data_IF_198264468627
#
_entry.id   IF_198264468627
#
_cell.length_a   1.000
_cell.length_b   1.000
_cell.length_c   1.000
_cell.angle_alpha   90.00
_cell.angle_beta   90.00
_cell.angle_gamma   90.00
#
_symmetry.space_group_name_H-M   'P 1'
#
loop_
_entity.id
_entity.type
_entity.pdbx_description
1 polymer ?
#
# COMPACT_ATOMS: atom_id res chain seq x y z
N UNK A 1 -15.10 -7.19 4.31
CA UNK A 1 -14.93 -6.74 5.93
C UNK A 1 -15.51 -4.67 5.69
N UNK A 2 -15.89 -4.30 6.69
CA UNK A 2 -16.09 -3.02 6.68
C UNK A 2 -15.06 -2.30 7.32
N UNK A 3 -14.95 -0.70 7.56
CA UNK A 3 -14.02 -0.31 7.62
C UNK A 3 -13.72 0.09 9.40
N UNK A 4 -15.14 0.42 9.49
CA UNK A 4 -15.51 0.22 11.37
C UNK A 4 -14.96 -0.55 11.70
N UNK A 5 -15.20 -1.77 11.28
CA UNK A 5 -14.72 -3.09 12.12
C UNK A 5 -13.45 -3.42 12.13
N UNK A 6 -12.42 -2.41 10.84
CA UNK A 6 -11.21 -2.71 11.37
C UNK A 6 -10.68 -1.77 12.00
N UNK A 7 -11.44 -0.37 12.23
CA UNK A 7 -11.08 0.48 13.55
C UNK A 7 -11.03 -0.40 14.82
N UNK A 8 -12.24 -0.93 14.86
CA UNK A 8 -12.05 -1.96 16.30
C UNK A 8 -11.48 -2.56 16.45
N UNK A 9 -10.86 -3.59 15.30
CA UNK A 9 -10.14 -4.75 15.95
C UNK A 9 -8.48 -3.80 16.20
N UNK A 10 -8.12 -2.88 15.19
CA UNK A 10 -6.77 -2.51 15.07
C UNK A 10 -6.95 -1.64 17.07
N UNK A 11 -7.79 -0.95 17.63
CA UNK A 11 -7.82 -0.37 18.86
C UNK A 11 -8.20 -1.49 19.44
N UNK A 12 -8.68 -2.64 19.41
CA UNK A 12 -8.60 -4.08 20.33
C UNK A 12 -7.08 -4.59 20.57
N UNK A 13 -6.68 -4.90 19.29
CA UNK A 13 -5.27 -6.04 18.99
C UNK A 13 -4.14 -5.29 18.94
N UNK A 14 -4.08 -3.81 18.23
CA UNK A 14 -2.79 -2.53 18.12
C UNK A 14 -2.12 -3.42 16.21
N UNK A 15 -1.25 -2.64 16.34
CA UNK A 15 -0.38 -2.44 14.76
C UNK A 15 0.20 -3.80 14.61
N UNK A 16 0.90 -4.78 15.37
CA UNK A 16 1.98 -5.49 15.00
C UNK A 16 1.68 -6.47 14.50
N UNK A 17 0.72 -7.32 14.63
CA UNK A 17 -0.04 -8.50 13.67
C UNK A 17 -1.36 -7.95 12.66
N UNK A 18 -1.42 -6.95 12.09
CA UNK A 18 -2.60 -6.42 11.51
C UNK A 18 -2.08 -6.19 9.65
N UNK A 19 -2.59 -7.10 8.79
CA UNK A 19 -2.21 -6.89 7.47
C UNK A 19 -3.71 -6.30 6.61
N UNK A 20 -4.09 -5.12 5.87
CA UNK A 20 -5.55 -4.72 5.29
C UNK A 20 -5.41 -5.38 3.78
N UNK A 21 -6.00 -6.02 3.18
CA UNK A 21 -6.19 -5.99 1.88
C UNK A 21 -7.36 -5.32 1.24
N UNK A 22 -7.64 -5.31 0.12
CA UNK A 22 -9.05 -5.14 -0.84
C UNK A 22 -10.05 -6.35 -0.59
N UNK A 23 -9.70 -7.47 -1.04
CA UNK A 23 -10.36 -8.83 -0.68
C UNK A 23 -9.90 -9.80 -0.11
N UNK A 24 -9.85 -11.08 1.05
CA UNK A 24 -9.36 -10.90 1.61
C UNK A 24 -10.07 -12.83 1.28
N UNK A 25 -11.43 -12.22 1.17
CA UNK A 25 -12.27 -13.88 1.20
C UNK A 25 -13.24 -13.93 -0.11
N UNK A 26 -12.26 -13.68 -1.09
CA UNK A 26 -13.19 -14.04 -2.45
C UNK A 26 -14.30 -13.10 -3.09
N UNK A 27 -15.00 -12.54 -1.86
CA UNK A 27 -15.76 -11.09 -2.47
C UNK A 27 -15.73 -10.40 -3.67
N UNK A 28 -16.63 -9.38 -3.66
CA UNK A 28 -16.52 -8.00 -4.47
C UNK A 28 -15.31 -7.32 -3.98
N UNK A 29 -14.04 -7.15 -4.44
CA UNK A 29 -13.18 -6.67 -4.44
C UNK A 29 -13.53 -5.25 -4.52
N UNK A 30 -13.60 -4.12 -3.90
CA UNK A 30 -12.89 -2.69 -3.89
C UNK A 30 -11.37 -2.49 -3.84
N UNK A 31 -10.98 -1.47 -5.09
CA UNK A 31 -9.51 -1.15 -4.53
C UNK A 31 -9.26 -0.41 -3.96
N UNK A 32 -10.42 0.55 -3.58
CA UNK A 32 -10.21 1.62 -2.66
C UNK A 32 -10.27 1.38 -1.20
N UNK A 33 -10.61 0.04 -1.00
CA UNK A 33 -10.80 -0.39 0.77
C UNK A 33 -9.42 -0.19 1.64
N UNK A 34 -8.55 -0.42 0.83
CA UNK A 34 -7.33 0.20 2.10
C UNK A 34 -7.29 1.46 1.98
N UNK A 35 -7.13 2.48 1.14
CA UNK A 35 -7.37 3.83 1.71
C UNK A 35 -8.15 4.01 2.17
N UNK A 36 -9.59 3.57 1.79
CA UNK A 36 -10.63 3.81 2.69
C UNK A 36 -10.90 3.63 3.95
N UNK A 37 -9.99 2.66 4.98
CA UNK A 37 -9.79 1.74 5.74
C UNK A 37 -9.12 2.93 6.51
N UNK A 38 -7.66 3.83 5.84
CA UNK A 38 -6.69 4.42 6.53
C UNK A 38 -7.38 5.47 6.57
N UNK A 39 -7.89 5.69 6.09
CA UNK A 39 -8.74 7.57 5.89
C UNK A 39 -9.94 7.25 7.39
N UNK A 40 -10.75 6.20 7.82
CA UNK A 40 -11.45 6.02 8.62
C UNK A 40 -10.62 5.42 9.82
N UNK A 41 -9.10 4.95 9.89
CA UNK A 41 -8.44 4.65 11.14
C UNK A 41 -7.98 6.38 11.12
N UNK A 42 -7.71 6.86 10.51
CA UNK A 42 -7.73 8.73 10.50
C UNK A 42 -8.08 9.56 11.80
N UNK A 43 -9.59 8.95 10.88
CA UNK A 43 -10.57 10.01 11.60
C UNK A 43 -11.35 9.41 13.10
N UNK A 44 -10.62 8.19 13.49
CA UNK A 44 -10.26 7.59 14.61
C UNK A 44 -9.58 7.82 15.98
N UNK A 45 -8.47 8.51 15.12
CA UNK A 45 -7.16 8.94 16.04
C UNK A 45 -6.12 7.67 16.21
N UNK A 46 -6.07 6.70 14.98
CA UNK A 46 -5.03 6.12 15.43
C UNK A 46 -3.87 7.17 14.79
N UNK A 47 -2.80 6.64 15.31
CA UNK A 47 -1.25 7.08 14.78
C UNK A 47 -1.14 7.23 13.67
N UNK A 48 -0.57 8.07 12.59
CA UNK A 48 0.17 8.10 11.29
C UNK A 48 1.15 6.63 11.42
N UNK A 49 1.80 6.47 12.47
CA UNK A 49 2.95 5.24 12.75
C UNK A 49 2.36 4.14 12.69
N UNK A 50 1.24 3.57 13.42
CA UNK A 50 0.53 2.55 13.34
C UNK A 50 -0.01 2.57 12.21
N UNK A 51 -0.78 3.25 10.98
CA UNK A 51 -1.19 3.14 10.19
C UNK A 51 0.14 2.84 9.40
N UNK A 52 0.83 3.08 9.19
CA UNK A 52 2.10 2.92 8.48
C UNK A 52 2.65 1.34 8.42
N UNK A 53 2.85 1.70 10.19
CA UNK A 53 3.08 -0.01 10.43
C UNK A 53 1.90 -0.99 9.69
N UNK A 54 0.95 -1.11 9.71
CA UNK A 54 -0.03 -1.72 9.43
C UNK A 54 0.04 -1.74 7.73
N UNK A 55 -0.12 -1.01 6.83
CA UNK A 55 -0.28 -0.38 5.50
C UNK A 55 1.14 -1.18 5.05
N UNK A 56 2.34 -0.82 5.77
CA UNK A 56 3.44 -0.67 4.85
C UNK A 56 4.55 -1.72 5.79
N UNK A 57 4.93 -1.37 6.93
CA UNK A 57 5.75 -2.23 6.98
C UNK A 57 5.19 -3.75 7.55
N UNK A 58 3.98 -4.28 8.20
CA UNK A 58 3.68 -5.88 8.74
C UNK A 58 3.44 -6.52 6.58
N UNK A 59 3.01 -5.66 6.14
CA UNK A 59 3.14 -6.49 4.45
C UNK A 59 5.00 -6.87 3.87
N UNK A 60 5.26 -5.95 3.80
CA UNK A 60 6.38 -5.94 3.78
C UNK A 60 7.27 -6.79 4.72
N UNK A 61 7.10 -6.78 5.86
CA UNK A 61 8.34 -7.68 6.83
C UNK A 61 7.55 -9.50 6.61
N UNK A 62 6.20 -9.57 6.24
CA UNK A 62 5.70 -10.69 6.14
C UNK A 62 5.93 -11.56 4.66
N UNK A 63 5.74 -11.16 3.79
CA UNK A 63 6.17 -11.05 2.23
C UNK A 63 8.11 -11.41 2.23
N UNK A 64 8.70 -10.58 2.74
CA UNK A 64 10.48 -10.86 2.74
C UNK A 64 11.00 -12.09 3.25
N UNK A 65 9.37 -12.52 4.14
CA UNK A 65 10.23 -13.88 4.66
C UNK A 65 9.69 -14.97 3.90
N UNK A 66 9.55 -14.97 2.44
CA UNK A 66 9.76 -15.55 1.37
C UNK A 66 10.93 -15.78 0.57
N UNK A 67 12.05 -14.82 0.95
CA UNK A 67 13.06 -14.25 0.20
C UNK A 67 12.79 -13.88 -0.91
N UNK A 68 11.62 -13.60 -1.78
CA UNK A 68 10.94 -13.27 -3.18
C UNK A 68 10.83 -11.88 -2.93
N UNK A 69 11.25 -11.06 -2.11
CA UNK A 69 10.68 -9.67 -1.93
C UNK A 69 11.96 -9.02 -1.16
N UNK A 70 12.69 -8.76 -1.78
CA UNK A 70 13.89 -7.68 -1.33
C UNK A 70 13.16 -6.09 -0.65
N UNK A 71 13.29 -6.15 0.46
CA UNK A 71 12.85 -5.12 0.96
C UNK A 71 13.71 -3.24 0.48
N UNK A 72 15.46 -3.46 0.59
CA UNK A 72 15.50 -2.27 -0.26
C UNK A 72 15.41 -1.98 -1.24
N UNK A 73 14.94 -3.23 -2.32
CA UNK A 73 14.06 -2.89 -3.84
C UNK A 73 12.83 -1.81 -3.54
N UNK A 74 12.03 -2.02 -2.65
CA UNK A 74 10.82 -1.64 -2.14
C UNK A 74 11.01 0.23 -1.55
N UNK A 75 12.30 0.03 -0.98
CA UNK A 75 12.40 1.64 -0.37
C UNK A 75 13.47 2.22 -1.49
N UNK A 76 13.87 1.77 -2.65
CA UNK A 76 14.99 2.54 -3.36
C UNK A 76 13.61 3.75 -4.58
N UNK A 77 13.95 4.11 -4.60
CA UNK A 77 13.49 5.75 -5.26
C UNK A 77 13.58 5.34 -6.98
N UNK A 78 12.61 4.98 -7.66
CA UNK A 78 13.60 4.23 -9.34
C UNK A 78 13.32 5.61 -9.88
N UNK A 79 14.27 5.82 -10.70
CA UNK A 79 14.82 6.78 -11.23
C UNK A 79 14.06 6.55 -12.55
N UNK A 80 12.68 7.02 -12.97
CA UNK A 80 12.31 7.29 -14.10
C UNK A 80 12.32 8.18 -15.03
N UNK A 81 12.54 7.87 -16.17
CA UNK A 81 12.49 8.80 -17.13
C UNK A 81 11.68 8.55 -18.12
N UNK A 82 10.44 9.46 -17.82
CA UNK A 82 9.17 8.80 -19.04
C UNK A 82 9.68 9.04 -20.40
N UNK A 83 10.84 9.61 -21.15
CA UNK A 83 11.18 9.45 -22.79
C UNK A 83 11.68 8.46 -23.05
N UNK A 84 11.84 7.01 -22.46
CA UNK A 84 12.26 5.93 -22.50
C UNK A 84 11.00 5.39 -23.38
N UNK A 85 11.22 4.37 -24.41
CA UNK A 85 10.07 3.76 -24.54
C UNK A 85 9.81 2.36 -24.27
N UNK A 86 9.03 1.23 -24.13
CA UNK A 86 9.02 -0.11 -24.06
C UNK A 86 7.75 -0.49 -25.00
N UNK A 87 8.74 -1.39 -25.63
CA UNK A 87 8.58 -2.35 -26.81
C UNK A 87 8.24 -0.90 -28.13
N UNK A 88 9.07 0.31 -28.35
CA UNK A 88 8.31 1.31 -29.16
C UNK A 88 7.02 2.00 -28.48
N UNK A 89 6.05 1.35 -27.71
CA UNK A 89 4.84 2.03 -26.75
C UNK A 89 4.97 3.41 -25.73
N UNK A 90 4.57 4.42 -25.86
CA UNK A 90 4.95 5.23 -24.38
C UNK A 90 3.51 5.21 -23.54
N UNK A 91 3.36 5.49 -22.50
CA UNK A 91 2.60 5.75 -21.15
C UNK A 91 2.01 6.70 -21.51
N UNK A 92 2.53 7.66 -21.95
CA UNK A 92 2.26 9.42 -22.36
C UNK A 92 1.20 9.26 -23.16
N UNK A 93 0.07 10.45 -22.78
CA UNK A 93 -1.26 10.48 -23.59
C UNK A 93 -1.12 12.10 -23.57
N UNK A 94 0.08 12.68 -24.39
CA UNK A 94 -0.03 14.01 -24.66
C UNK A 94 0.90 14.71 -23.04
N UNK A 95 1.18 14.20 -22.03
CA UNK A 95 1.91 14.56 -21.15
C UNK A 95 3.10 15.33 -21.46
N UNK A 96 3.43 16.14 -20.80
CA UNK A 96 5.00 15.97 -20.93
C UNK A 96 5.70 15.55 -20.42
N UNK A 97 6.57 14.55 -20.52
CA UNK A 97 7.80 13.66 -20.22
C UNK A 97 8.27 14.30 -18.20
N UNK A 98 8.23 13.24 -17.40
CA UNK A 98 9.19 13.51 -16.14
C UNK A 98 10.36 12.83 -16.23
N UNK A 99 11.52 13.57 -16.05
CA UNK A 99 13.13 12.88 -15.28
C UNK A 99 13.06 12.79 -14.19
N UNK A 100 12.90 12.05 -13.60
CA UNK A 100 13.28 12.49 -11.73
C UNK A 100 14.83 12.44 -11.72
N UNK A 101 15.56 12.85 -11.21
CA UNK A 101 16.90 12.75 -10.67
C UNK A 101 17.39 11.88 -9.72
#
# INVERSE_FOLDING_TARGET
>A
MDEKRMVDLVKQYGSERIIINSAADWGVSDPLKVPKTVNAMRSSGISESAIETIVWHNPLTFFAQSGRLDITDAEDYLLVDQRQNWEGNSVLRGQTPVVSN
#
